data_IF_862048616640
#
_entry.id   IF_862048616640
#
_cell.length_a   1.000
_cell.length_b   1.000
_cell.length_c   1.000
_cell.angle_alpha   90.00
_cell.angle_beta   90.00
_cell.angle_gamma   90.00
#
_symmetry.space_group_name_H-M   'P 1'
#
loop_
_entity.id
_entity.type
_entity.pdbx_description
1 polymer ?
#
# COMPACT_ATOMS: atom_id res chain seq x y z
N UNK A 1 -68.02 17.93 1.52
CA UNK A 1 -67.98 17.95 0.17
C UNK A 1 -67.18 16.56 0.22
N UNK A 2 -67.93 15.23 0.51
CA UNK A 2 -67.40 14.21 -0.14
C UNK A 2 -68.59 13.24 -0.82
N UNK A 3 -67.89 13.18 -2.37
CA UNK A 3 -69.06 12.69 -3.15
C UNK A 3 -68.95 10.74 -3.27
N UNK A 4 -69.93 10.36 -2.09
CA UNK A 4 -69.83 9.22 -2.44
C UNK A 4 -70.57 8.22 -3.47
N UNK A 5 -69.40 8.17 -4.61
CA UNK A 5 -69.28 7.12 -5.50
C UNK A 5 -68.79 6.10 -5.74
N UNK A 6 -68.93 5.25 -6.09
CA UNK A 6 -68.11 3.77 -6.29
C UNK A 6 -66.53 4.16 -7.45
N UNK A 7 -65.77 3.80 -6.93
CA UNK A 7 -64.53 3.51 -7.24
C UNK A 7 -64.80 2.80 -8.64
N UNK A 8 -64.44 3.03 -9.28
CA UNK A 8 -63.89 2.81 -10.65
C UNK A 8 -62.62 2.32 -11.02
N UNK A 9 -62.72 1.23 -11.83
CA UNK A 9 -61.47 0.71 -11.85
C UNK A 9 -60.17 0.73 -12.88
N UNK A 10 -61.05 2.10 -13.43
CA UNK A 10 -59.71 3.42 -14.07
C UNK A 10 -58.72 4.20 -13.14
N UNK A 11 -59.43 4.17 -11.94
CA UNK A 11 -59.40 5.07 -10.99
C UNK A 11 -57.79 4.67 -10.22
N UNK A 12 -57.92 3.29 -10.41
CA UNK A 12 -56.63 2.41 -9.72
C UNK A 12 -55.34 2.52 -10.99
N UNK A 13 -54.34 3.24 -10.85
CA UNK A 13 -53.20 3.46 -11.54
C UNK A 13 -52.45 2.48 -10.88
N UNK A 14 -52.38 1.49 -11.34
CA UNK A 14 -51.11 0.78 -11.00
C UNK A 14 -49.48 0.95 -10.99
N UNK A 15 -48.64 1.50 -10.39
CA UNK A 15 -47.42 1.49 -10.77
C UNK A 15 -46.71 -0.47 -10.93
N UNK A 16 -46.24 -0.34 -11.73
CA UNK A 16 -45.78 -1.75 -12.34
C UNK A 16 -44.89 -2.22 -11.16
N UNK A 17 -45.49 -3.30 -10.58
CA UNK A 17 -44.19 -4.14 -9.55
C UNK A 17 -43.87 -5.10 -10.97
N UNK A 18 -42.81 -5.02 -11.44
CA UNK A 18 -41.78 -5.40 -12.22
C UNK A 18 -40.71 -5.51 -11.66
N UNK A 19 -40.60 -6.95 -10.40
CA UNK A 19 -39.67 -7.42 -9.97
C UNK A 19 -38.88 -7.21 -8.70
N UNK A 20 -39.33 -6.62 -8.04
CA UNK A 20 -38.88 -6.41 -6.28
C UNK A 20 -39.12 -7.44 -5.54
N UNK A 21 -38.08 -8.44 -5.60
CA UNK A 21 -37.70 -9.33 -4.27
C UNK A 21 -36.87 -10.66 -4.89
N UNK A 22 -36.15 -10.83 -5.37
CA UNK A 22 -35.30 -12.42 -5.00
C UNK A 22 -34.14 -11.76 -3.81
N UNK A 23 -34.60 -12.12 -2.67
CA UNK A 23 -33.83 -12.06 -1.19
C UNK A 23 -32.30 -12.13 -1.30
N UNK A 24 -31.59 -12.84 -2.37
CA UNK A 24 -30.58 -13.31 -2.59
C UNK A 24 -29.97 -12.68 -4.05
N UNK A 25 -30.28 -11.70 -4.46
CA UNK A 25 -29.74 -11.13 -5.84
C UNK A 25 -28.16 -10.43 -5.36
N UNK A 26 -27.66 -11.19 -5.65
CA UNK A 26 -25.79 -10.41 -5.58
C UNK A 26 -25.97 -9.15 -4.71
N UNK A 27 -25.38 -9.08 -3.90
CA UNK A 27 -24.66 -7.31 -3.63
C UNK A 27 -23.10 -6.68 -4.17
N UNK A 28 -23.66 -6.79 -5.91
CA UNK A 28 -22.62 -6.29 -6.45
C UNK A 28 -22.97 -4.96 -5.75
N UNK A 29 -21.45 -4.40 -5.10
CA UNK A 29 -21.03 -3.37 -4.63
C UNK A 29 -21.38 -2.16 -6.08
N UNK A 30 -22.59 -1.59 -5.72
CA UNK A 30 -23.33 -0.34 -5.97
C UNK A 30 -22.37 0.93 -6.62
N UNK A 31 -21.35 0.79 -7.42
CA UNK A 31 -20.56 2.20 -7.72
C UNK A 31 -21.11 3.25 -7.59
N UNK A 32 -21.49 4.01 -6.67
CA UNK A 32 -21.88 5.16 -6.79
C UNK A 32 -22.02 5.99 -8.05
N UNK A 33 -22.64 6.38 -8.82
CA UNK A 33 -22.54 7.15 -9.97
C UNK A 33 -21.28 8.60 -9.85
N UNK A 34 -20.53 8.87 -10.56
CA UNK A 34 -20.08 9.65 -10.66
C UNK A 34 -20.65 11.01 -10.70
N UNK A 35 -20.19 11.78 -9.70
CA UNK A 35 -20.33 13.16 -9.18
C UNK A 35 -19.44 13.73 -10.02
N UNK A 36 -19.92 14.72 -11.29
CA UNK A 36 -18.93 15.17 -12.36
C UNK A 36 -18.30 16.47 -12.10
N UNK A 37 -18.65 17.10 -10.76
CA UNK A 37 -18.18 18.18 -9.83
C UNK A 37 -17.20 18.07 -8.52
N UNK A 38 -16.91 16.89 -8.35
CA UNK A 38 -15.95 16.55 -7.14
C UNK A 38 -14.79 16.96 -7.44
N UNK A 39 -14.07 17.62 -6.21
CA UNK A 39 -12.73 18.30 -6.38
C UNK A 39 -11.83 17.00 -7.21
N UNK A 40 -10.83 17.67 -8.13
CA UNK A 40 -10.12 16.19 -8.40
C UNK A 40 -9.01 15.03 -7.72
N UNK A 41 -9.17 15.79 -5.84
CA UNK A 41 -8.65 15.09 -5.08
C UNK A 41 -9.29 13.76 -4.95
N UNK A 42 -10.41 13.46 -5.28
CA UNK A 42 -11.42 12.48 -4.69
C UNK A 42 -11.83 11.36 -6.63
N UNK A 43 -10.96 11.16 -7.45
CA UNK A 43 -10.81 10.25 -8.45
C UNK A 43 -10.52 9.11 -8.09
N UNK A 44 -10.31 8.86 -7.26
CA UNK A 44 -10.45 7.41 -6.34
C UNK A 44 -11.04 6.96 -5.32
N UNK A 45 -12.20 7.70 -4.90
CA UNK A 45 -13.18 7.33 -4.43
C UNK A 45 -14.29 5.79 -5.16
N UNK A 46 -14.21 5.87 -6.07
CA UNK A 46 -15.33 5.06 -6.74
C UNK A 46 -14.34 3.70 -7.09
N UNK A 47 -12.66 3.95 -7.28
CA UNK A 47 -12.51 2.64 -7.54
C UNK A 47 -12.18 1.27 -6.31
N UNK A 48 -12.68 0.87 -6.09
CA UNK A 48 -12.21 -0.75 -5.16
C UNK A 48 -10.94 -0.29 -5.05
N UNK A 49 -10.94 0.22 -3.44
CA UNK A 49 -9.41 0.07 -3.11
C UNK A 49 -8.82 -0.61 -3.31
N UNK A 50 -7.30 -0.77 -3.59
CA UNK A 50 -6.19 -2.09 -4.18
C UNK A 50 -6.18 -2.77 -3.03
N UNK A 51 -5.95 -3.92 -2.50
CA UNK A 51 -5.61 -4.66 -1.65
C UNK A 51 -3.77 -3.90 -0.87
N UNK A 52 -3.41 -3.31 -0.18
CA UNK A 52 -2.05 -3.32 0.45
C UNK A 52 -0.91 -3.75 -0.20
N UNK A 53 -0.21 -3.78 -0.21
CA UNK A 53 1.29 -4.58 -0.33
C UNK A 53 2.07 -4.37 0.76
N UNK A 54 1.54 -4.05 1.83
CA UNK A 54 2.37 -3.91 2.89
C UNK A 54 3.26 -5.35 3.56
N UNK A 55 2.96 -6.35 3.90
CA UNK A 55 3.46 -7.72 3.98
C UNK A 55 4.50 -7.65 3.05
N UNK A 56 4.36 -8.04 1.91
CA UNK A 56 5.70 -7.24 0.74
C UNK A 56 6.53 -6.67 1.05
N UNK A 57 6.45 -5.71 0.87
CA UNK A 57 7.44 -4.07 1.04
C UNK A 57 8.07 -4.55 2.48
N UNK A 58 7.66 -5.07 3.52
CA UNK A 58 7.90 -4.97 4.61
C UNK A 58 8.63 -6.25 4.88
N UNK A 59 8.62 -7.63 4.53
CA UNK A 59 9.63 -8.67 4.33
C UNK A 59 10.85 -8.10 3.60
N UNK A 60 10.56 -7.81 2.74
CA UNK A 60 11.70 -6.89 1.42
C UNK A 60 12.75 -6.16 2.20
N UNK A 61 12.20 -5.22 2.93
CA UNK A 61 12.73 -3.67 3.50
C UNK A 61 13.48 -4.62 4.78
N UNK A 62 12.89 -5.61 5.62
CA UNK A 62 14.08 -6.42 6.46
C UNK A 62 14.87 -7.18 6.04
N UNK A 63 14.54 -7.86 5.08
CA UNK A 63 15.73 -8.72 3.91
C UNK A 63 16.85 -8.12 3.62
N UNK A 64 16.66 -6.80 3.07
CA UNK A 64 17.32 -5.53 3.12
C UNK A 64 18.27 -5.33 4.31
N UNK A 65 17.41 -4.84 5.05
CA UNK A 65 17.82 -4.47 6.46
C UNK A 65 19.00 -5.48 7.17
N UNK A 66 18.58 -6.21 7.27
CA UNK A 66 19.61 -7.93 7.92
C UNK A 66 20.96 -7.87 6.78
N UNK A 67 20.48 -8.13 5.43
CA UNK A 67 22.14 -7.90 4.70
C UNK A 67 22.56 -6.79 4.73
N UNK A 68 22.46 -5.50 4.86
CA UNK A 68 23.50 -4.24 5.49
C UNK A 68 23.77 -4.51 6.62
N UNK A 69 23.39 -5.22 8.02
CA UNK A 69 24.36 -5.89 8.78
C UNK A 69 25.69 -6.50 8.86
N UNK A 70 25.60 -7.15 8.02
CA UNK A 70 26.30 -8.62 6.89
C UNK A 70 27.81 -7.94 7.39
N UNK A 71 28.19 -6.56 6.66
CA UNK A 71 29.68 -5.92 7.29
C UNK A 71 29.93 -6.19 8.77
N UNK A 72 28.98 -6.17 9.61
CA UNK A 72 29.40 -6.46 10.83
C UNK A 72 30.00 -7.97 10.87
N UNK A 73 29.94 -8.73 10.63
CA UNK A 73 30.36 -9.49 10.34
C UNK A 73 31.55 -10.25 10.32
N UNK A 74 32.88 -9.25 9.85
CA UNK A 74 34.14 -8.53 9.93
C UNK A 74 34.72 -8.82 11.65
N UNK A 75 33.28 -8.43 12.38
CA UNK A 75 34.73 -8.78 13.23
C UNK A 75 34.08 -9.94 14.50
N UNK A 76 33.48 -10.72 14.35
CA UNK A 76 33.45 -12.35 14.54
C UNK A 76 33.77 -13.16 13.93
N UNK A 77 34.09 -13.27 12.51
CA UNK A 77 34.95 -14.18 11.50
C UNK A 77 35.45 -12.95 10.41
N UNK A 78 36.80 -12.54 10.64
CA UNK A 78 37.88 -11.35 9.86
C UNK A 78 37.98 -11.68 8.30
N UNK A 79 38.60 -12.83 7.99
CA UNK A 79 38.85 -13.48 7.00
C UNK A 79 37.40 -13.62 5.53
N UNK A 80 36.27 -14.32 6.74
CA UNK A 80 35.56 -14.12 5.83
C UNK A 80 34.70 -12.87 5.42
N UNK A 81 34.43 -11.80 6.48
CA UNK A 81 34.02 -10.57 7.04
C UNK A 81 34.07 -10.00 5.81
N UNK A 82 35.50 -9.69 5.13
CA UNK A 82 35.51 -8.59 3.53
C UNK A 82 34.33 -9.33 2.84
N UNK A 83 34.24 -10.54 2.05
CA UNK A 83 33.54 -10.94 1.48
C UNK A 83 31.80 -11.16 1.62
N UNK A 84 31.59 -11.15 2.48
CA UNK A 84 30.30 -11.37 2.99
C UNK A 84 29.86 -9.53 3.54
N UNK A 85 30.51 -9.04 3.94
CA UNK A 85 30.33 -7.30 4.30
C UNK A 85 30.03 -6.43 2.51
N UNK A 86 30.98 -6.65 1.77
CA UNK A 86 30.69 -6.47 0.43
C UNK A 86 29.43 -7.06 -0.24
N UNK A 87 29.01 -8.02 -0.38
CA UNK A 87 28.02 -9.20 -0.80
C UNK A 87 27.09 -8.74 0.19
N UNK A 88 26.89 -8.35 1.31
CA UNK A 88 25.64 -8.12 2.06
C UNK A 88 25.07 -6.28 1.75
N UNK A 89 26.81 -5.95 1.82
CA UNK A 89 26.52 -4.31 1.10
C UNK A 89 25.86 -4.72 -0.26
N UNK A 90 26.01 -4.58 -1.38
CA UNK A 90 25.42 -4.99 -2.55
C UNK A 90 24.02 -5.29 -2.28
N UNK A 91 23.41 -6.42 -1.87
CA UNK A 91 22.29 -7.25 -1.87
C UNK A 91 21.31 -6.28 -1.13
N UNK A 92 22.09 -5.17 0.10
CA UNK A 92 21.48 -4.19 0.35
C UNK A 92 21.00 -2.96 -0.16
N UNK A 93 21.59 -2.40 -1.17
CA UNK A 93 20.96 -1.50 -2.15
C UNK A 93 20.24 -2.22 -3.21
N UNK A 94 20.52 -3.41 -3.26
CA UNK A 94 19.20 -3.38 -4.43
C UNK A 94 17.98 -3.91 -3.94
N UNK A 95 17.81 -4.30 -2.60
CA UNK A 95 16.32 -4.58 -2.09
C UNK A 95 16.28 -2.96 -1.80
N UNK A 96 16.95 -2.52 -0.85
CA UNK A 96 16.26 -0.95 0.03
C UNK A 96 15.89 0.14 -1.52
N UNK A 97 16.63 0.05 -2.20
CA UNK A 97 16.21 1.59 -3.43
C UNK A 97 14.91 0.88 -3.97
N UNK A 98 14.70 -0.20 -4.51
CA UNK A 98 13.06 -0.26 -4.93
C UNK A 98 12.30 -0.47 -4.05
N UNK A 99 12.67 -0.84 -3.02
CA UNK A 99 11.44 -1.14 -1.94
C UNK A 99 11.44 0.42 -0.56
N UNK A 100 12.39 1.19 -1.44
CA UNK A 100 11.92 2.82 -0.65
C UNK A 100 10.99 2.88 -1.54
N UNK A 101 11.32 3.10 -2.99
CA UNK A 101 10.80 3.84 -4.46
C UNK A 101 9.19 2.84 -3.99
N UNK A 102 8.57 1.83 -3.75
CA UNK A 102 7.58 1.15 -3.91
C UNK A 102 6.85 1.91 -2.27
N UNK A 103 7.98 1.96 -1.27
CA UNK A 103 7.03 2.65 -0.20
C UNK A 103 6.88 3.88 -0.34
N UNK A 104 7.00 4.70 -0.94
CA UNK A 104 7.01 6.12 -1.27
C UNK A 104 5.63 6.49 -2.10
N UNK A 105 5.43 5.52 -3.35
CA UNK A 105 4.25 5.21 -3.89
C UNK A 105 3.09 4.35 -3.20
N UNK A 106 3.14 3.68 -2.42
CA UNK A 106 2.18 3.26 -1.90
C UNK A 106 1.61 4.24 -0.42
N UNK A 107 2.72 5.13 0.40
CA UNK A 107 2.17 5.89 1.13
C UNK A 107 1.63 7.09 0.50
N UNK A 108 1.66 7.56 -0.54
CA UNK A 108 1.08 7.97 -1.49
C UNK A 108 -0.32 7.64 -1.68
N UNK A 109 -0.39 6.26 -2.27
CA UNK A 109 -1.94 6.07 -2.84
C UNK A 109 -2.60 5.95 -1.71
N UNK A 110 -2.27 5.34 -0.52
CA UNK A 110 -2.84 5.42 0.94
C UNK A 110 -3.11 6.71 1.07
N UNK A 111 -3.05 7.94 1.29
CA UNK A 111 -2.87 9.19 1.44
C UNK A 111 -4.23 10.01 0.64
N UNK A 112 -3.82 9.20 -0.52
CA UNK A 112 -4.76 9.57 -1.96
C UNK A 112 -6.35 8.30 -1.66
N UNK A 113 -6.07 8.26 -0.69
CA UNK A 113 -7.67 6.95 -0.14
C UNK A 113 -7.69 6.19 -1.39
N UNK A 114 -6.78 5.76 -2.19
CA UNK A 114 -6.35 4.25 -3.27
C UNK A 114 -6.42 2.85 -3.00
N UNK A 115 -5.75 2.67 -1.97
CA UNK A 115 -5.53 1.99 -1.26
C UNK A 115 -6.34 1.76 0.09
N UNK A 116 -6.75 0.47 0.88
CA UNK A 116 -7.11 0.19 1.96
C UNK A 116 -5.89 0.82 3.28
N UNK A 117 -6.68 1.35 4.46
CA UNK A 117 -5.73 1.35 5.70
C UNK A 117 -5.17 0.50 5.87
N UNK A 118 -6.05 -0.95 6.27
CA UNK A 118 -5.18 -2.32 6.53
C UNK A 118 -3.72 -2.11 5.56
N UNK A 119 -2.48 -2.50 6.87
CA UNK A 119 -1.11 -2.33 6.11
C UNK A 119 -0.94 -1.16 5.79
N UNK A 120 -1.11 0.30 6.35
CA UNK A 120 -0.52 1.30 6.46
C UNK A 120 0.61 1.33 7.75
N UNK A 121 0.45 0.82 8.46
CA UNK A 121 1.66 0.90 9.61
C UNK A 121 2.83 -0.12 9.06
N UNK A 122 2.26 -1.37 8.23
CA UNK A 122 3.42 -1.85 7.45
C UNK A 122 4.24 -1.47 6.49
N UNK A 123 3.64 -0.89 5.46
CA UNK A 123 4.37 0.00 4.18
C UNK A 123 5.37 1.27 5.06
N UNK A 124 4.87 2.01 6.20
CA UNK A 124 5.47 2.97 7.00
C UNK A 124 6.72 2.27 7.44
N UNK A 125 6.40 1.38 8.27
CA UNK A 125 7.63 0.79 8.80
C UNK A 125 8.77 0.54 8.16
N UNK A 126 8.50 -0.26 6.86
CA UNK A 126 9.12 -0.76 5.39
C UNK A 126 9.76 0.60 4.97
N UNK A 127 9.55 1.27 4.44
CA UNK A 127 9.76 2.81 4.45
C UNK A 127 10.79 3.43 5.49
N UNK A 128 10.53 3.04 6.77
CA UNK A 128 11.58 3.48 7.90
C UNK A 128 13.15 2.65 7.66
N UNK A 129 12.35 1.36 7.69
CA UNK A 129 13.93 0.13 7.49
C UNK A 129 14.55 0.54 6.03
N UNK A 130 13.87 0.85 5.02
CA UNK A 130 14.54 1.14 4.11
C UNK A 130 15.42 2.10 3.93
N UNK A 131 14.85 3.08 4.41
CA UNK A 131 15.67 4.85 4.51
C UNK A 131 17.13 4.42 5.78
N UNK A 132 16.73 3.87 6.55
CA UNK A 132 17.47 3.44 7.53
C UNK A 132 18.36 2.66 6.85
N UNK A 133 18.10 1.73 6.28
CA UNK A 133 19.32 0.79 5.37
C UNK A 133 20.37 1.08 4.64
N UNK A 134 19.83 2.64 3.94
CA UNK A 134 20.48 3.21 2.75
C UNK A 134 21.44 3.83 3.68
N UNK A 135 20.63 5.24 4.68
CA UNK A 135 21.43 5.68 5.57
C UNK A 135 22.70 4.73 5.98
N UNK A 136 22.76 3.91 6.76
CA UNK A 136 23.50 3.02 7.26
C UNK A 136 24.60 2.19 6.22
N UNK A 137 24.05 2.14 4.72
CA UNK A 137 24.97 1.44 4.28
C UNK A 137 26.00 2.68 3.37
N UNK A 138 25.33 4.21 3.18
CA UNK A 138 26.25 5.18 3.18
C UNK A 138 27.19 5.60 4.04
N UNK A 139 26.68 5.63 5.60
CA UNK A 139 27.94 5.74 6.63
C UNK A 139 28.86 4.65 6.64
N UNK A 140 28.34 3.47 6.11
CA UNK A 140 29.57 2.44 6.61
C UNK A 140 31.07 2.39 5.00
N UNK A 141 30.25 3.03 3.98
CA UNK A 141 31.31 3.75 2.93
C UNK A 141 31.90 4.70 3.33
N UNK A 142 31.30 6.32 4.08
CA UNK A 142 31.94 6.98 4.80
C UNK A 142 33.12 6.31 6.02
N UNK A 143 32.58 5.49 6.44
CA UNK A 143 33.68 4.93 7.55
C UNK A 143 35.17 4.33 7.06
N UNK A 144 34.82 3.44 5.75
CA UNK A 144 35.42 2.47 5.22
C UNK A 144 36.64 3.23 4.77
N UNK A 145 35.96 4.45 3.93
CA UNK A 145 37.27 5.98 3.38
C UNK A 145 37.77 6.27 3.89
N UNK A 146 37.40 6.69 5.26
CA UNK A 146 37.81 7.56 6.29
C UNK A 146 38.66 6.87 6.92
N UNK A 147 38.30 6.30 7.77
CA UNK A 147 38.99 5.47 8.42
C UNK A 147 39.62 4.00 8.28
N UNK A 148 39.07 3.08 6.62
CA UNK A 148 40.33 2.03 6.19
C UNK A 148 41.33 2.62 5.49
N UNK A 149 41.53 3.58 5.46
CA UNK A 149 43.10 3.82 4.44
C UNK A 149 43.90 4.04 5.30
N UNK A 150 44.17 3.67 6.40
CA UNK A 150 44.96 3.41 7.72
C UNK A 150 45.85 2.24 7.70
#
# INVERSE_FOLDING_TARGET
MSSNRPLKIDDIKKPELAEGAHPFAEEEPEGKQADAHAPVDYRGAYETAGKSNGVLLLSMALTGFVASALPLSRYGWPEMGWQLGLFGWLVSWIIALPALVFAVNDLKAIRLGRYTDQGKWMVTLAFWLTLLTVVNSIATVVVVLVFGAG
#
